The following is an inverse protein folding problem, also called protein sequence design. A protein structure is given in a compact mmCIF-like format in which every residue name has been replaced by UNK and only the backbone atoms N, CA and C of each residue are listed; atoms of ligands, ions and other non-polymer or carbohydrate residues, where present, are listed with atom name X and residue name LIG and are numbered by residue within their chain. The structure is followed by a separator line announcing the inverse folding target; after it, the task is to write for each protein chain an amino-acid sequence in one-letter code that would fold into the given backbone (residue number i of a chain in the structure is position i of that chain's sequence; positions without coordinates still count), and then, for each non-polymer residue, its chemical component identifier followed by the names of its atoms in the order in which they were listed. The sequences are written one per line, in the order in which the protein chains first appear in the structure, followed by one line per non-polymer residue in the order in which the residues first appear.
data_IF_041679834782
#
_entry.id   IF_041679834782
#
_cell.length_a   1.000
_cell.length_b   1.000
_cell.length_c   1.000
_cell.angle_alpha   90.00
_cell.angle_beta   90.00
_cell.angle_gamma   90.00
#
_symmetry.space_group_name_H-M   'P 1'
#
loop_
_entity.id
_entity.type
_entity.pdbx_description
1 polymer ?
#
# COMPACT_ATOMS: atom_id res chain seq x y z
N UNK A 1 4.92 -13.14 -7.04
CA UNK A 1 4.03 -12.59 -6.47
C UNK A 1 4.79 -13.20 -4.69
N UNK A 2 4.47 -14.43 -3.90
CA UNK A 2 4.24 -14.84 -2.64
C UNK A 2 5.48 -14.59 -2.12
N UNK A 3 6.58 -14.80 -2.57
CA UNK A 3 7.86 -14.17 -1.84
C UNK A 3 8.09 -12.82 -1.60
N UNK A 4 7.56 -12.20 -2.57
CA UNK A 4 7.27 -10.33 -2.38
C UNK A 4 6.41 -10.24 -1.03
N UNK A 5 5.22 -10.29 -1.38
CA UNK A 5 4.49 -10.51 -0.23
C UNK A 5 5.29 -10.62 1.19
N UNK A 6 5.91 -11.94 0.77
CA UNK A 6 6.14 -12.64 2.41
C UNK A 6 7.63 -11.20 2.67
N UNK A 7 8.41 -10.80 2.21
CA UNK A 7 9.54 -9.79 2.48
C UNK A 7 8.66 -8.75 2.94
N UNK A 8 7.92 -8.33 1.86
CA UNK A 8 7.04 -6.50 2.31
C UNK A 8 6.11 -6.86 4.08
N UNK A 9 5.72 -7.82 4.06
CA UNK A 9 5.20 -8.49 5.15
C UNK A 9 6.11 -8.29 6.21
N UNK A 10 6.85 -7.95 6.25
CA UNK A 10 7.96 -8.12 7.64
C UNK A 10 8.55 -6.42 7.25
N UNK A 11 8.25 -5.65 6.77
CA UNK A 11 8.07 -4.58 7.02
C UNK A 11 7.13 -3.56 7.48
N UNK A 12 7.01 -2.99 8.53
CA UNK A 12 6.13 -2.06 9.09
C UNK A 12 5.96 -0.99 8.00
N UNK A 13 4.93 -0.32 7.71
CA UNK A 13 4.25 0.82 6.92
C UNK A 13 4.48 0.49 5.26
N UNK A 14 4.65 -0.90 4.82
CA UNK A 14 4.89 -0.98 3.59
C UNK A 14 3.86 -2.05 2.85
N UNK A 15 3.04 -1.70 1.77
CA UNK A 15 2.67 -2.29 1.11
C UNK A 15 2.31 -2.65 -0.71
N UNK A 16 2.53 -3.72 -0.87
CA UNK A 16 2.39 -3.84 -2.60
C UNK A 16 1.03 -3.25 -3.72
N UNK A 17 1.31 -3.21 -4.23
CA UNK A 17 -0.17 -2.94 -5.09
C UNK A 17 0.21 -2.55 -6.63
N UNK A 18 -0.66 -3.14 -7.50
CA UNK A 18 -0.64 -3.13 -8.91
C UNK A 18 -0.78 -4.10 -9.29
N UNK A 19 -0.63 -3.74 -10.56
CA UNK A 19 -0.90 -4.89 -11.73
C UNK A 19 0.08 -6.59 -11.46
N UNK A 20 1.32 -6.02 -11.63
CA UNK A 20 1.76 -7.12 -11.10
C UNK A 20 2.07 -7.93 -9.69
N UNK A 21 1.13 -7.02 -8.76
CA UNK A 21 0.92 -7.76 -7.66
C UNK A 21 -0.81 -8.78 -7.52
N UNK A 22 -1.69 -7.31 -7.64
CA UNK A 22 -3.21 -7.89 -7.31
C UNK A 22 -3.84 -7.68 -8.47
N UNK A 23 -3.15 -7.94 -10.04
CA UNK A 23 -4.12 -7.82 -11.26
C UNK A 23 -4.34 -6.95 -11.83
N UNK A 24 -4.73 -7.32 -13.24
CA UNK A 24 -4.45 -6.23 -14.70
C UNK A 24 -5.88 -6.00 -14.46
N UNK A 25 -5.74 -4.23 -15.02
CA UNK A 25 -6.64 -2.88 -15.31
C UNK A 25 -6.68 -2.17 -14.54
N UNK A 26 -7.23 -0.96 -14.82
CA UNK A 26 -7.34 0.60 -14.18
C UNK A 26 -8.48 -0.20 -12.85
N UNK A 27 -9.33 -0.41 -12.74
CA UNK A 27 -10.40 -0.89 -11.54
C UNK A 27 -9.11 -1.66 -10.34
N UNK A 28 -8.58 -2.36 -10.92
CA UNK A 28 -8.00 -3.42 -9.53
C UNK A 28 -6.58 -2.53 -9.88
N UNK A 29 -5.81 -1.81 -10.10
CA UNK A 29 -4.93 -0.96 -9.87
C UNK A 29 -5.18 -0.27 -8.64
N UNK A 30 -6.79 0.77 -9.00
CA UNK A 30 -6.87 1.57 -8.33
C UNK A 30 -7.83 1.01 -6.45
N UNK A 31 -7.98 -0.22 -6.80
CA UNK A 31 -8.44 -0.87 -5.47
C UNK A 31 -7.54 -1.14 -4.88
N UNK A 32 -6.36 -1.68 -4.86
CA UNK A 32 -5.69 -2.20 -4.75
C UNK A 32 -4.50 -0.85 -4.03
N UNK A 33 -4.64 0.30 -4.47
CA UNK A 33 -4.10 1.34 -4.25
C UNK A 33 -4.96 1.70 -2.90
N UNK A 34 -5.89 1.50 -2.83
CA UNK A 34 -6.72 2.25 -1.51
C UNK A 34 -6.53 1.03 -0.65
N UNK A 35 -6.78 -0.31 -0.86
CA UNK A 35 -6.47 -1.10 0.26
C UNK A 35 -4.73 -1.16 0.63
N UNK A 36 -3.86 -0.59 0.01
CA UNK A 36 -2.83 -0.67 0.66
C UNK A 36 -2.32 0.64 1.64
N UNK A 37 -3.49 1.58 0.92
CA UNK A 37 -2.94 3.00 1.96
C UNK A 37 -4.03 2.85 3.15
N UNK A 38 -5.13 2.13 2.80
CA UNK A 38 -5.68 1.86 4.66
C UNK A 38 -4.70 1.13 5.43
N UNK A 39 -4.32 0.09 5.21
CA UNK A 39 -3.76 -0.51 5.57
C UNK A 39 -2.60 0.05 6.66
N UNK A 40 -1.99 1.03 5.93
CA UNK A 40 -0.53 1.80 5.86
C UNK A 40 -1.15 2.71 6.73
N UNK A 41 -2.21 3.08 6.85
CA UNK A 41 -2.97 4.51 7.57
C UNK A 41 -3.27 3.79 9.01
N UNK A 42 -3.95 2.40 8.99
CA UNK A 42 -4.03 1.94 10.06
C UNK A 42 -3.43 1.20 11.24
N UNK A 43 -1.86 1.36 10.72
CA UNK A 43 -0.94 0.48 10.92
C UNK A 43 0.21 1.87 11.01
N UNK A 44 0.23 2.84 11.00
CA UNK A 44 1.30 3.92 11.37
C UNK A 44 0.83 4.55 12.39
N UNK A 45 1.45 4.26 13.33
CA UNK A 45 1.76 5.27 14.86
C UNK A 45 2.39 6.63 14.15
N UNK A 46 1.20 7.37 13.85
CA UNK A 46 1.52 8.87 13.25
C UNK A 46 2.99 9.62 14.00
N UNK A 47 4.24 9.33 12.97
CA UNK A 47 5.22 10.31 13.43
C UNK A 47 5.01 11.87 13.02
N UNK A 48 4.58 11.98 11.74
CA UNK A 48 4.01 13.54 11.56
C UNK A 48 2.51 13.54 10.63
N UNK A 49 1.34 13.85 11.43
CA UNK A 49 0.31 14.24 10.04
C UNK A 49 1.10 15.42 8.72
N UNK A 50 1.51 14.96 7.64
CA UNK A 50 0.38 15.84 7.00
C UNK A 50 1.91 16.89 6.14
N UNK A 51 2.91 16.15 5.43
CA UNK A 51 4.17 16.41 5.20
C UNK A 51 3.59 15.75 3.23
N UNK A 52 2.58 16.28 2.57
CA UNK A 52 2.49 15.53 1.38
C UNK A 52 1.24 15.42 0.57
N UNK A 53 -0.03 16.45 0.88
CA UNK A 53 -0.71 17.49 -0.61
C UNK A 53 -1.53 18.55 -0.17
N UNK A 54 -0.65 19.67 0.28
CA UNK A 54 -0.98 20.87 0.04
C UNK A 54 -1.28 21.53 -1.46
N UNK A 55 -2.51 20.90 -1.94
CA UNK A 55 -3.01 21.80 -3.06
C UNK A 55 -3.93 22.96 -2.45
#
# INVERSE_FOLDING_TARGET
VARVREAVAALPGLRVAGAAYDGVGIPACIASAHRAADEIIATSKRTDPGAGHSL
#
